data_IF_668464218839
#
_entry.id   IF_668464218839
#
_cell.length_a   1.000
_cell.length_b   1.000
_cell.length_c   1.000
_cell.angle_alpha   90.00
_cell.angle_beta   90.00
_cell.angle_gamma   90.00
#
_symmetry.space_group_name_H-M   'P 1'
#
loop_
_entity.id
_entity.type
_entity.pdbx_description
1 polymer ?
#
# COMPACT_ATOMS: atom_id res chain seq x y z
N UNK A 1 -1.56 8.87 -5.17
CA UNK A 1 -0.95 8.28 -3.84
C UNK A 1 -1.39 9.39 -2.75
N UNK A 2 -2.63 9.27 -2.38
CA UNK A 2 -2.58 10.70 -0.99
C UNK A 2 -1.26 10.25 0.33
N UNK A 3 -1.64 10.71 1.14
CA UNK A 3 -1.03 10.59 2.53
C UNK A 3 -2.09 11.22 2.96
N UNK A 4 -1.68 10.78 4.68
CA UNK A 4 -2.89 11.06 5.82
C UNK A 4 -3.15 12.63 5.58
N UNK A 5 -2.13 13.29 5.46
CA UNK A 5 -2.87 14.88 4.91
C UNK A 5 -3.00 15.59 3.97
N UNK A 6 -3.30 14.66 2.88
CA UNK A 6 -3.27 14.96 1.31
C UNK A 6 -4.21 13.95 0.77
N UNK A 7 -5.61 13.51 1.27
CA UNK A 7 -6.25 12.23 0.85
C UNK A 7 -6.50 11.91 -0.30
N UNK A 8 -5.78 11.14 -1.19
CA UNK A 8 -6.01 10.64 -2.60
C UNK A 8 -7.45 10.20 -3.31
N UNK A 9 -7.93 10.01 -4.45
CA UNK A 9 -9.18 9.68 -5.00
C UNK A 9 -9.95 8.34 -4.22
N UNK A 10 -8.38 7.18 -4.01
CA UNK A 10 -8.67 6.07 -3.75
C UNK A 10 -8.11 6.52 -1.81
N UNK A 11 -8.83 6.91 -1.11
CA UNK A 11 -8.68 6.82 0.04
C UNK A 11 -9.34 5.94 1.03
N UNK A 12 -8.86 5.20 1.50
CA UNK A 12 -9.62 4.19 2.64
C UNK A 12 -10.06 4.40 4.28
N UNK A 13 -9.29 5.78 4.93
CA UNK A 13 -9.73 6.91 5.44
C UNK A 13 -11.39 7.45 5.34
N UNK A 14 -11.22 7.60 4.68
CA UNK A 14 -12.61 8.16 3.71
C UNK A 14 -14.41 7.00 3.81
N UNK A 15 -13.67 5.82 3.82
CA UNK A 15 -14.76 4.81 3.26
C UNK A 15 -14.85 3.93 4.72
N UNK A 16 -14.09 4.00 5.63
CA UNK A 16 -14.15 3.24 6.74
C UNK A 16 -15.28 3.40 7.60
N UNK A 17 -15.90 2.40 8.08
CA UNK A 17 -16.57 2.83 8.88
C UNK A 17 -16.00 3.51 10.58
N UNK A 18 -17.21 3.89 11.18
CA UNK A 18 -16.67 4.17 12.58
C UNK A 18 -16.02 3.91 13.76
N UNK A 19 -16.21 2.44 13.62
CA UNK A 19 -15.50 1.79 14.42
C UNK A 19 -14.77 0.40 14.13
N UNK A 20 -14.14 1.00 12.43
CA UNK A 20 -13.48 -0.34 11.60
C UNK A 20 -11.85 -0.17 12.46
N UNK A 21 -11.38 -1.16 12.82
CA UNK A 21 -10.06 -1.14 12.89
C UNK A 21 -9.10 -1.50 12.02
N UNK A 22 -8.21 -0.56 11.57
CA UNK A 22 -7.25 -0.74 10.81
C UNK A 22 -5.59 -1.11 11.03
N UNK A 23 -5.21 -1.72 9.97
CA UNK A 23 -4.05 -1.73 10.57
C UNK A 23 -3.43 -1.48 8.85
N UNK A 24 -2.07 -1.07 9.43
CA UNK A 24 -0.70 -0.10 8.58
C UNK A 24 -0.04 -1.42 8.30
N UNK A 25 0.46 -1.48 6.79
CA UNK A 25 1.84 -1.93 6.17
C UNK A 25 2.62 -0.60 6.09
N UNK A 26 3.85 -0.75 6.42
CA UNK A 26 5.11 0.10 6.24
C UNK A 26 5.99 0.16 4.81
N UNK A 27 6.34 1.08 4.30
CA UNK A 27 7.39 0.87 2.95
C UNK A 27 8.57 0.14 3.37
N UNK A 28 8.80 0.20 4.45
CA UNK A 28 10.13 -0.31 4.83
C UNK A 28 10.07 -2.41 4.79
N UNK A 29 8.89 -2.83 5.10
CA UNK A 29 8.26 -3.74 5.49
C UNK A 29 8.92 -4.93 3.88
N UNK A 30 9.50 -6.36 3.91
CA UNK A 30 9.71 -6.49 2.88
C UNK A 30 8.53 -7.19 2.06
N UNK A 31 7.60 -7.63 3.07
CA UNK A 31 6.59 -8.57 2.42
C UNK A 31 5.36 -7.31 2.11
N UNK A 32 5.55 -6.61 1.95
CA UNK A 32 4.19 -5.04 2.06
C UNK A 32 3.89 -5.26 0.30
N UNK A 33 5.33 -4.88 -0.13
CA UNK A 33 4.85 -4.35 -1.53
C UNK A 33 4.45 -6.00 -2.32
N UNK A 34 4.67 -7.17 -2.41
CA UNK A 34 4.34 -8.15 -2.83
C UNK A 34 3.00 -8.47 -2.60
N UNK A 35 2.27 -8.33 -0.99
CA UNK A 35 1.30 -8.68 -1.08
C UNK A 35 0.15 -7.67 -1.49
N UNK A 36 0.65 -6.21 -1.82
CA UNK A 36 -0.23 -4.96 -2.55
C UNK A 36 -0.08 -5.69 -3.74
N UNK A 37 0.66 -6.24 -4.66
CA UNK A 37 0.78 -6.81 -5.80
C UNK A 37 -0.23 -7.87 -6.05
N UNK A 38 -0.50 -8.35 -5.10
CA UNK A 38 -1.15 -9.98 -4.96
C UNK A 38 -3.13 -9.41 -4.88
N UNK A 39 -2.79 -8.26 -3.92
CA UNK A 39 -3.88 -7.81 -4.04
C UNK A 39 -4.55 -7.05 -5.39
N UNK A 40 -3.71 -6.63 -5.85
CA UNK A 40 -3.86 -5.90 -7.09
C UNK A 40 -4.49 -6.37 -8.46
N UNK A 41 -3.65 -8.01 -8.11
CA UNK A 41 -4.22 -8.99 -9.37
C UNK A 41 -5.55 -9.62 -8.94
N UNK A 42 -5.66 -9.50 -7.51
CA UNK A 42 -7.28 -10.18 -7.50
C UNK A 42 -7.89 -9.27 -7.71
N UNK A 43 -7.49 -7.56 -7.67
CA UNK A 43 -9.18 -6.84 -7.36
C UNK A 43 -9.14 -6.29 -8.92
N UNK A 44 -8.17 -6.50 -10.18
CA UNK A 44 -8.17 -7.03 -11.31
C UNK A 44 -9.46 -7.97 -11.52
N UNK A 45 -9.00 -9.30 -11.37
CA UNK A 45 -9.68 -10.57 -11.88
C UNK A 45 -11.08 -10.17 -11.37
N UNK A 46 -11.44 -9.40 -10.14
CA UNK A 46 -12.82 -9.04 -9.77
C UNK A 46 -13.45 -8.13 -10.28
N UNK A 47 -13.08 -7.10 -11.15
CA UNK A 47 -13.50 -6.18 -12.15
C UNK A 47 -13.33 -4.84 -11.17
N UNK A 48 -12.72 -4.41 -10.50
CA UNK A 48 -12.27 -3.21 -9.90
C UNK A 48 -11.77 -2.19 -10.70
N UNK A 49 -11.82 -1.22 -10.86
CA UNK A 49 -11.50 0.14 -11.38
C UNK A 49 -9.55 0.20 -11.91
N UNK A 50 -9.72 0.47 -12.83
CA UNK A 50 -8.57 0.05 -13.55
C UNK A 50 -7.43 1.09 -13.01
N UNK A 51 -8.19 2.41 -13.20
CA UNK A 51 -7.07 3.39 -12.15
C UNK A 51 -6.59 3.06 -10.74
N UNK A 52 -7.64 2.31 -10.00
CA UNK A 52 -7.51 2.10 -8.87
C UNK A 52 -5.99 0.54 -8.54
N UNK A 53 -6.31 -0.38 -9.71
CA UNK A 53 -5.57 -1.34 -9.44
C UNK A 53 -4.24 -1.20 -10.05
N UNK A 54 -3.53 0.21 -10.66
CA UNK A 54 -2.45 0.85 -11.28
C UNK A 54 -2.01 1.68 -10.31
N UNK A 55 -2.61 2.22 -9.44
CA UNK A 55 -2.21 3.08 -8.15
C UNK A 55 -1.68 2.11 -7.19
N UNK A 56 -2.76 0.95 -7.12
CA UNK A 56 -1.71 0.08 -5.68
C UNK A 56 -0.19 -0.82 -6.66
N UNK A 57 -0.66 -1.13 -7.83
CA UNK A 57 0.60 -1.40 -8.24
C UNK A 57 1.85 -0.25 -8.35
N UNK A 58 1.73 0.73 -8.72
CA UNK A 58 2.46 2.11 -8.44
C UNK A 58 3.17 2.41 -7.08
N UNK A 59 1.99 2.09 -6.11
CA UNK A 59 2.70 2.12 -4.59
C UNK A 59 3.65 0.89 -4.13
N UNK A 60 3.10 -0.66 -4.89
CA UNK A 60 4.22 -1.09 -4.40
C UNK A 60 5.57 -1.09 -5.02
N UNK A 61 5.60 -0.36 -6.27
CA UNK A 61 6.96 0.11 -6.68
C UNK A 61 7.47 1.15 -5.83
N UNK A 62 7.10 2.07 -5.28
CA UNK A 62 7.49 3.20 -4.42
C UNK A 62 7.89 2.50 -3.41
N UNK A 63 7.20 1.77 -2.32
CA UNK A 63 7.24 1.20 -1.43
C UNK A 63 9.10 0.59 -1.91
N UNK A 64 9.00 0.05 -2.64
CA UNK A 64 9.97 -0.82 -3.03
C UNK A 64 11.71 0.02 -3.36
N UNK A 65 11.27 1.16 -3.72
CA UNK A 65 11.96 2.22 -3.97
C UNK A 65 12.28 3.04 -2.92
N UNK A 66 11.46 3.29 -1.52
CA UNK A 66 11.51 3.97 -0.52
C UNK A 66 12.51 3.05 0.11
N UNK A 67 12.23 1.67 0.01
CA UNK A 67 13.24 0.85 0.79
C UNK A 67 14.66 0.55 0.52
N UNK A 68 15.17 0.83 -0.53
CA UNK A 68 16.54 0.52 -1.82
C UNK A 68 17.29 2.18 -1.59
N UNK A 69 16.42 3.01 -1.48
CA UNK A 69 17.16 4.69 -0.77
C UNK A 69 16.95 4.26 0.72
N UNK A 70 16.54 3.91 1.56
CA UNK A 70 16.88 3.75 3.03
C UNK A 70 16.63 2.54 3.97
N UNK A 71 18.10 2.31 3.72
CA UNK A 71 18.88 0.93 4.06
C UNK A 71 17.85 1.01 5.49
N UNK A 72 17.10 -0.21 5.86
CA UNK A 72 16.76 -0.65 7.57
C UNK A 72 18.27 -0.71 8.28
N UNK A 73 17.89 0.12 9.38
CA UNK A 73 19.06 -0.10 10.44
C UNK A 73 19.68 -1.59 10.22
N UNK A 74 20.77 -2.09 10.80
CA UNK A 74 21.19 -3.86 10.87
C UNK A 74 20.69 -4.37 12.12
N UNK A 75 20.03 -4.08 12.84
CA UNK A 75 19.43 -4.97 13.79
C UNK A 75 17.85 -4.88 14.03
N UNK A 76 17.53 -6.35 14.03
CA UNK A 76 16.43 -7.05 14.94
C UNK A 76 15.24 -6.61 14.41
N UNK A 77 14.62 -7.59 13.32
CA UNK A 77 12.89 -7.48 13.01
C UNK A 77 12.53 -9.06 12.70
N UNK A 78 12.74 -9.69 13.37
CA UNK A 78 11.60 -10.63 13.57
C UNK A 78 10.66 -10.77 14.94
#
# INVERSE_FOLDING_TARGET
>A
MGTRSEPGRYDCHAKALPDEPHFTLIGRDPFAPPLIEAWAKAAEAAGEDREKVAEARALAVRMRQWRKLNKPPPEGYL
#
